data_IF_849058212998
#
_entry.id   IF_849058212998
#
_cell.length_a   1.000
_cell.length_b   1.000
_cell.length_c   1.000
_cell.angle_alpha   90.00
_cell.angle_beta   90.00
_cell.angle_gamma   90.00
#
_symmetry.space_group_name_H-M   'P 1'
#
loop_
_entity.id
_entity.type
_entity.pdbx_description
1 polymer ?
#
# COMPACT_ATOMS: atom_id res chain seq x y z
N UNK A 1 11.68 -10.42 13.22
CA UNK A 1 12.47 -9.60 12.96
C UNK A 1 11.37 -8.62 11.92
N UNK A 2 11.00 -7.26 12.34
CA UNK A 2 10.24 -6.35 10.76
C UNK A 2 11.40 -5.99 9.74
N UNK A 3 11.25 -5.67 8.72
CA UNK A 3 11.68 -5.27 7.62
C UNK A 3 10.46 -4.07 6.57
N UNK A 4 11.41 -2.74 6.28
CA UNK A 4 10.54 -2.17 5.61
C UNK A 4 10.70 -1.81 4.28
N UNK A 5 10.55 -1.99 3.06
CA UNK A 5 10.63 -1.93 1.94
C UNK A 5 9.79 -0.39 1.68
N UNK A 6 10.86 0.48 0.98
CA UNK A 6 10.19 1.87 0.82
C UNK A 6 9.56 1.88 -0.79
N UNK A 7 9.08 2.57 -1.85
CA UNK A 7 8.86 2.90 -3.08
C UNK A 7 8.44 4.05 -2.76
N UNK A 8 8.92 5.12 -3.73
CA UNK A 8 8.54 6.46 -3.81
C UNK A 8 7.73 6.19 -5.62
N UNK A 9 6.38 6.46 -5.36
CA UNK A 9 5.29 6.42 -6.66
C UNK A 9 4.89 8.11 -6.87
N UNK A 10 4.19 8.09 -7.76
CA UNK A 10 3.40 9.07 -8.43
C UNK A 10 4.34 10.18 -8.78
N UNK A 11 3.86 11.52 -9.48
CA UNK A 11 4.34 12.45 -9.67
C UNK A 11 4.73 13.17 -8.40
N UNK A 12 4.25 12.98 -7.66
CA UNK A 12 4.52 13.82 -6.50
C UNK A 12 5.41 13.55 -5.53
N UNK A 13 5.78 11.84 -5.86
CA UNK A 13 6.96 11.70 -5.15
C UNK A 13 6.30 11.11 -3.33
N UNK A 14 5.31 10.89 -3.59
CA UNK A 14 4.50 9.56 -2.32
C UNK A 14 5.62 8.47 -2.07
N UNK A 15 5.57 8.08 -0.40
CA UNK A 15 6.25 7.18 -0.09
C UNK A 15 5.48 5.97 0.25
N UNK A 16 5.13 5.56 -0.24
CA UNK A 16 4.22 3.87 -0.26
C UNK A 16 5.33 3.08 0.64
N UNK A 17 4.98 2.00 1.78
CA UNK A 17 5.45 1.25 2.28
C UNK A 17 4.85 -0.18 2.45
N UNK A 18 5.94 -1.37 2.20
CA UNK A 18 5.95 -2.57 2.26
C UNK A 18 6.55 -2.87 4.06
N UNK A 19 5.90 -2.61 5.13
CA UNK A 19 6.16 -3.60 6.26
C UNK A 19 6.25 -4.86 6.64
N UNK A 20 7.25 -5.81 6.81
CA UNK A 20 6.47 -7.11 6.85
C UNK A 20 7.36 -8.21 7.56
N UNK A 21 7.02 -9.38 8.01
CA UNK A 21 7.79 -10.08 8.77
C UNK A 21 8.49 -11.29 8.49
N UNK A 22 9.03 -11.95 9.59
CA UNK A 22 10.19 -13.07 8.78
C UNK A 22 9.35 -14.61 8.18
N UNK A 23 8.19 -14.36 8.80
CA UNK A 23 6.84 -15.33 7.86
C UNK A 23 5.89 -15.01 7.13
N UNK A 24 6.77 -13.51 6.61
CA UNK A 24 5.72 -12.86 5.10
C UNK A 24 4.98 -12.41 5.00
N UNK A 25 4.07 -12.40 6.30
CA UNK A 25 3.01 -11.39 6.51
C UNK A 25 3.15 -9.84 6.58
N UNK A 26 2.51 -9.28 5.62
CA UNK A 26 2.95 -7.68 5.38
C UNK A 26 1.58 -7.18 5.75
N UNK A 27 2.31 -5.96 5.56
CA UNK A 27 1.37 -4.60 5.63
C UNK A 27 1.58 -3.44 4.31
N UNK A 28 0.69 -3.33 3.67
CA UNK A 28 0.79 -2.39 2.86
C UNK A 28 0.49 -0.68 3.24
N UNK A 29 1.09 0.33 3.31
CA UNK A 29 0.88 1.22 3.85
C UNK A 29 0.85 2.54 2.78
N UNK A 30 -0.24 3.15 2.93
CA UNK A 30 -0.25 3.89 1.76
C UNK A 30 0.24 3.88 0.42
N UNK A 31 -0.47 3.51 -0.45
CA UNK A 31 -0.50 2.87 -1.82
C UNK A 31 -0.86 3.84 -2.64
N UNK A 32 0.69 4.77 -2.85
CA UNK A 32 0.31 6.20 -3.56
C UNK A 32 0.78 5.31 -5.42
N UNK A 33 0.46 4.28 -5.91
CA UNK A 33 1.09 3.77 -6.91
C UNK A 33 -0.26 4.44 -8.03
N UNK A 34 0.00 5.50 -8.96
CA UNK A 34 -0.42 5.99 -10.05
C UNK A 34 -0.62 5.73 -11.63
N UNK A 35 0.83 4.77 -11.77
CA UNK A 35 0.85 4.25 -12.57
C UNK A 35 0.86 2.64 -13.05
N UNK A 36 0.67 2.18 -14.03
CA UNK A 36 0.53 0.67 -13.72
C UNK A 36 2.23 0.24 -13.72
N UNK A 37 3.13 0.62 -13.85
CA UNK A 37 4.36 0.32 -13.69
C UNK A 37 4.39 0.37 -12.34
N UNK A 38 4.02 0.81 -11.46
CA UNK A 38 4.41 1.36 -10.23
C UNK A 38 3.34 0.12 -9.06
N UNK A 39 2.12 0.06 -10.26
CA UNK A 39 1.42 -0.96 -9.72
C UNK A 39 2.25 -2.52 -9.53
N UNK A 40 2.79 -2.80 -11.04
CA UNK A 40 3.65 -3.95 -10.95
C UNK A 40 5.01 -3.79 -9.82
N UNK A 41 5.34 -2.92 -9.72
CA UNK A 41 6.89 -2.52 -8.98
C UNK A 41 5.86 -3.31 -7.48
N UNK A 42 4.96 -2.99 -6.84
CA UNK A 42 4.44 -3.21 -5.53
C UNK A 42 4.53 -4.40 -5.70
N UNK A 43 3.60 -5.42 -6.77
CA UNK A 43 3.28 -6.40 -6.96
C UNK A 43 4.61 -7.93 -7.34
N UNK A 44 5.49 -7.04 -7.77
CA UNK A 44 6.34 -7.94 -8.52
C UNK A 44 6.98 -8.04 -6.82
N UNK A 45 7.70 -7.02 -6.09
CA UNK A 45 8.06 -7.11 -4.51
C UNK A 45 7.44 -7.88 -3.62
N UNK A 46 6.04 -7.97 -3.67
CA UNK A 46 5.14 -8.67 -3.03
C UNK A 46 5.85 -10.23 -3.40
N UNK A 47 5.12 -10.69 -4.46
CA UNK A 47 5.89 -11.80 -5.11
C UNK A 47 7.04 -12.36 -4.94
N UNK A 48 7.99 -11.83 -5.44
CA UNK A 48 9.07 -12.08 -5.28
C UNK A 48 10.05 -12.02 -3.64
N UNK A 49 9.18 -11.72 -3.01
CA UNK A 49 9.66 -11.76 -1.43
C UNK A 49 8.97 -12.82 -0.88
N UNK A 50 8.24 -13.45 -1.51
CA UNK A 50 7.21 -14.42 -0.60
C UNK A 50 6.24 -14.26 -0.20
N UNK A 51 6.01 -12.37 -0.16
CA UNK A 51 4.84 -11.91 1.25
C UNK A 51 3.47 -12.13 0.71
N UNK A 52 2.94 -11.90 1.70
CA UNK A 52 1.54 -12.34 1.82
C UNK A 52 0.55 -10.91 2.52
N UNK A 53 -0.13 -10.06 1.57
CA UNK A 53 0.02 -8.64 2.25
C UNK A 53 -1.79 -9.20 3.02
N UNK A 54 -1.86 -8.46 4.48
CA UNK A 54 -2.79 -8.96 5.03
C UNK A 54 -3.28 -7.94 6.01
N UNK A 55 -2.94 -6.30 5.68
CA UNK A 55 -3.42 -5.18 6.02
C UNK A 55 -3.00 -4.40 4.94
N UNK A 56 -3.90 -3.34 4.72
CA UNK A 56 -4.13 -2.36 3.69
C UNK A 56 -4.36 -0.98 4.37
N UNK A 57 -3.40 -0.18 4.74
CA UNK A 57 -3.29 1.08 5.86
C UNK A 57 -3.67 2.84 5.19
N UNK A 58 -3.79 3.03 5.51
CA UNK A 58 -3.45 4.72 5.11
C UNK A 58 -3.32 5.45 6.60
N UNK A 59 -2.35 6.46 6.57
CA UNK A 59 -1.77 7.09 7.15
C UNK A 59 -2.64 8.49 7.37
N UNK A 60 -3.06 8.71 6.33
CA UNK A 60 -4.04 10.02 6.12
C UNK A 60 -4.61 9.43 4.47
N UNK A 61 -5.57 10.70 4.23
CA UNK A 61 -6.63 10.08 2.52
C UNK A 61 -6.26 11.06 1.39
N UNK A 62 -4.99 12.18 2.10
CA UNK A 62 -4.63 13.06 0.76
C UNK A 62 -4.38 12.37 -0.81
N UNK A 63 -4.77 12.35 -1.62
CA UNK A 63 -4.92 12.15 -2.73
C UNK A 63 -3.91 11.33 -3.30
N UNK A 64 -2.63 11.65 -2.97
CA UNK A 64 -1.52 11.17 -3.44
C UNK A 64 -1.13 9.61 -2.72
N UNK A 65 -1.64 9.54 -1.42
CA UNK A 65 -1.59 8.25 -0.56
C UNK A 65 -2.85 7.25 -0.97
N UNK A 66 -3.90 7.50 -1.79
CA UNK A 66 -4.89 7.00 -1.34
C UNK A 66 -5.22 6.26 -3.47
N UNK A 67 -4.42 6.90 -4.37
CA UNK A 67 -4.64 6.18 -5.63
C UNK A 67 -4.36 4.36 -5.91
N UNK A 68 -3.46 4.36 -5.30
CA UNK A 68 -3.94 2.46 -5.49
C UNK A 68 -4.34 1.72 -4.40
N UNK A 69 -5.20 2.45 -3.35
CA UNK A 69 -6.13 2.02 -2.14
C UNK A 69 -7.02 0.89 -3.18
N UNK A 70 -8.12 1.07 -4.34
CA UNK A 70 -8.63 0.82 -4.88
C UNK A 70 -7.75 -0.98 -5.53
N UNK A 71 -6.98 -1.13 -6.10
CA UNK A 71 -5.85 -1.67 -6.85
C UNK A 71 -5.56 -2.88 -5.90
N UNK A 72 -5.06 -2.03 -4.87
CA UNK A 72 -4.75 -3.38 -3.25
C UNK A 72 -5.56 -4.03 -2.50
N UNK A 73 -6.84 -3.22 -2.79
CA UNK A 73 -7.66 -4.17 -1.79
C UNK A 73 -8.47 -4.95 -3.16
N UNK A 74 -8.59 -4.53 -4.26
CA UNK A 74 -9.10 -5.20 -5.54
C UNK A 74 -8.31 -6.71 -5.40
N UNK A 75 -6.61 -6.51 -5.92
CA UNK A 75 -5.63 -7.50 -5.99
C UNK A 75 -5.58 -8.41 -4.89
N UNK A 76 -5.45 -8.13 -3.62
CA UNK A 76 -5.22 -9.08 -2.33
C UNK A 76 -6.67 -9.23 -1.13
N UNK A 77 -7.82 -8.75 -1.60
CA UNK A 77 -9.02 -8.83 -0.83
C UNK A 77 -9.09 -8.39 -0.07
N UNK A 78 -8.25 -7.07 0.59
CA UNK A 78 -8.06 -6.30 1.61
C UNK A 78 -9.53 -4.97 1.82
N UNK A 79 -9.35 -5.16 3.02
CA UNK A 79 -10.38 -4.09 3.56
C UNK A 79 -9.18 -2.61 3.87
N UNK A 80 -9.30 -1.51 3.36
CA UNK A 80 -8.96 -0.38 3.39
C UNK A 80 -8.92 0.39 5.41
N UNK A 81 -8.52 0.03 6.24
CA UNK A 81 -8.06 1.13 7.29
C UNK A 81 -7.52 2.14 7.64
N UNK A 82 -8.37 2.93 8.25
CA UNK A 82 -8.33 4.75 8.23
C UNK A 82 -8.45 5.13 9.68
N UNK A 83 -8.13 5.87 9.50
CA UNK A 83 -8.65 6.74 10.92
C UNK A 83 -10.30 7.68 10.87
N UNK A 84 -11.52 6.95 11.32
CA UNK A 84 -12.83 7.25 11.19
C UNK A 84 -12.92 8.76 10.82
N UNK A 85 -11.90 9.92 11.08
CA UNK A 85 -11.86 11.36 10.81
C UNK A 85 -11.36 11.60 9.74
N UNK A 86 -10.53 10.47 9.08
CA UNK A 86 -10.10 10.45 7.47
C UNK A 86 -11.52 10.50 6.93
N UNK A 87 -12.58 9.53 6.90
CA UNK A 87 -13.38 8.81 6.25
C UNK A 87 -14.08 9.95 5.00
N UNK A 88 -14.26 10.92 5.70
CA UNK A 88 -14.92 12.38 4.88
C UNK A 88 -14.04 12.44 3.75
N UNK A 89 -12.92 12.68 3.66
CA UNK A 89 -12.00 13.04 2.69
C UNK A 89 -11.98 11.90 1.07
N UNK A 90 -12.94 10.48 1.84
CA UNK A 90 -12.78 9.26 0.63
C UNK A 90 -14.78 9.33 -0.02
N UNK A 91 -15.28 9.83 1.14
CA UNK A 91 -16.60 10.26 0.63
C UNK A 91 -17.02 10.95 -0.58
#
# INVERSE_FOLDING_TARGET
>A
MLTVQAFTFNPVQENTYVLYNEKGACCIIDPGCYFASEEAALTDFVEQAGLTPTLLLNTHCHLDHIFGNRFVAKRYGLLLHLHPDEKVVLD
#
